data_IF_733704156310
#
_entry.id   IF_733704156310
#
_cell.length_a   1.000
_cell.length_b   1.000
_cell.length_c   1.000
_cell.angle_alpha   90.00
_cell.angle_beta   90.00
_cell.angle_gamma   90.00
#
_symmetry.space_group_name_H-M   'P 1'
#
loop_
_entity.id
_entity.type
_entity.pdbx_description
1 polymer ?
#
# COMPACT_ATOMS: atom_id res chain seq x y z
N UNK A 1 16.19 -39.36 -21.28
CA UNK A 1 16.44 -38.12 -21.32
C UNK A 1 15.39 -37.31 -21.35
N UNK A 2 14.95 -37.04 -20.01
CA UNK A 2 13.53 -36.55 -19.50
C UNK A 2 13.24 -35.00 -19.85
N UNK A 3 12.00 -34.73 -20.95
CA UNK A 3 12.06 -33.71 -20.95
C UNK A 3 10.88 -33.14 -20.11
N UNK A 4 11.59 -31.91 -19.54
CA UNK A 4 10.15 -31.26 -18.91
C UNK A 4 9.46 -30.14 -19.45
N UNK A 5 8.18 -31.13 -19.13
CA UNK A 5 6.83 -30.42 -19.69
C UNK A 5 6.52 -29.32 -18.85
N UNK A 6 6.72 -28.21 -18.70
CA UNK A 6 6.30 -26.94 -18.11
C UNK A 6 4.80 -26.30 -18.77
N UNK A 7 4.12 -26.60 -17.99
CA UNK A 7 2.37 -26.59 -18.51
C UNK A 7 2.23 -25.18 -17.60
N UNK A 8 2.20 -24.04 -18.44
CA UNK A 8 2.13 -22.96 -17.77
C UNK A 8 0.75 -23.24 -17.95
N UNK A 9 -0.60 -23.31 -17.03
CA UNK A 9 -1.89 -23.32 -17.59
C UNK A 9 -2.36 -21.56 -17.23
N UNK A 10 -2.41 -21.35 -18.38
CA UNK A 10 -3.04 -19.56 -18.36
C UNK A 10 -4.29 -19.58 -17.67
N UNK A 11 -4.82 -18.81 -16.20
CA UNK A 11 -6.24 -19.26 -15.66
C UNK A 11 -6.41 -17.59 -15.99
N UNK A 12 -7.39 -17.66 -17.27
CA UNK A 12 -7.63 -16.14 -17.67
C UNK A 12 -9.43 -16.83 -16.63
N UNK A 13 -10.04 -15.92 -15.96
CA UNK A 13 -11.21 -15.93 -15.66
C UNK A 13 -11.55 -14.80 -15.76
N UNK A 14 -12.16 -14.15 -16.69
CA UNK A 14 -12.82 -12.78 -17.05
C UNK A 14 -14.36 -12.70 -16.38
N UNK A 15 -14.77 -11.33 -15.79
CA UNK A 15 -15.57 -11.00 -15.08
C UNK A 15 -15.82 -9.22 -15.80
N UNK A 16 -16.26 -9.21 -17.09
CA UNK A 16 -16.78 -7.32 -16.98
C UNK A 16 -18.31 -7.73 -17.20
N UNK A 17 -18.45 -7.77 -16.35
CA UNK A 17 -20.23 -7.44 -16.48
C UNK A 17 -20.93 -6.61 -17.27
N UNK A 18 -21.05 -6.58 -18.67
CA UNK A 18 -21.62 -5.09 -19.44
C UNK A 18 -22.72 -5.05 -18.80
N UNK A 19 -22.67 -3.49 -18.29
CA UNK A 19 -23.82 -2.68 -18.09
C UNK A 19 -24.03 -1.98 -19.31
N UNK A 20 -25.12 -2.41 -19.76
CA UNK A 20 -25.80 -1.75 -21.15
C UNK A 20 -26.17 -0.64 -20.46
N UNK A 21 -25.38 0.22 -20.78
CA UNK A 21 -25.61 2.03 -20.07
C UNK A 21 -26.78 2.31 -21.42
N UNK A 22 -27.99 2.39 -21.76
CA UNK A 22 -28.80 2.90 -22.78
C UNK A 22 -28.22 4.23 -23.84
N UNK A 23 -28.52 4.37 -24.80
CA UNK A 23 -28.34 5.15 -25.73
C UNK A 23 -29.08 6.69 -25.57
N UNK A 24 -28.38 7.11 -24.77
CA UNK A 24 -29.07 8.99 -24.79
C UNK A 24 -29.13 9.79 -25.89
N UNK A 25 -29.52 9.94 -27.09
CA UNK A 25 -28.72 10.70 -28.10
C UNK A 25 -28.76 12.61 -27.42
N UNK A 26 -27.63 12.94 -26.87
CA UNK A 26 -27.17 14.16 -26.49
C UNK A 26 -26.84 14.84 -27.22
N UNK A 27 -27.29 16.24 -27.90
CA UNK A 27 -27.10 17.36 -28.77
C UNK A 27 -25.51 17.68 -28.70
N UNK A 28 -24.42 17.82 -29.49
CA UNK A 28 -23.46 18.76 -29.31
C UNK A 28 -23.37 19.86 -28.67
N UNK A 29 -23.17 19.84 -27.32
CA UNK A 29 -22.70 20.95 -26.38
C UNK A 29 -21.56 21.18 -27.02
N UNK A 30 -21.26 22.09 -27.37
CA UNK A 30 -19.74 23.02 -27.34
C UNK A 30 -19.19 23.21 -25.88
N UNK A 31 -18.59 22.53 -25.04
CA UNK A 31 -18.32 22.52 -24.05
C UNK A 31 -16.63 22.95 -25.18
N UNK A 32 -16.65 24.25 -24.20
CA UNK A 32 -15.50 24.82 -23.76
C UNK A 32 -14.87 24.19 -23.02
N UNK A 33 -13.54 23.66 -23.95
CA UNK A 33 -12.38 22.69 -23.25
C UNK A 33 -11.85 24.24 -22.28
N UNK A 34 -11.81 24.53 -21.50
CA UNK A 34 -10.78 24.97 -20.57
C UNK A 34 -9.55 24.37 -20.20
N UNK A 35 -8.13 24.27 -21.04
CA UNK A 35 -7.56 23.44 -20.53
C UNK A 35 -6.90 23.97 -19.54
N UNK A 36 -7.64 23.42 -18.32
CA UNK A 36 -6.93 23.83 -17.06
C UNK A 36 -5.09 23.04 -17.04
N UNK A 37 -4.58 24.22 -17.13
CA UNK A 37 -2.56 23.93 -17.37
C UNK A 37 -2.56 23.36 -16.13
N UNK A 38 -2.34 22.15 -15.55
CA UNK A 38 -1.85 21.60 -14.41
C UNK A 38 -0.37 21.39 -15.01
N UNK A 39 0.11 22.56 -14.08
CA UNK A 39 1.65 22.87 -13.97
C UNK A 39 2.31 21.57 -13.72
N UNK A 40 3.54 21.21 -13.45
CA UNK A 40 4.51 20.17 -13.53
C UNK A 40 3.67 19.45 -12.03
N UNK A 41 3.15 18.23 -12.21
CA UNK A 41 3.10 17.57 -10.63
C UNK A 41 4.03 17.14 -9.95
N UNK A 42 3.78 17.48 -8.59
CA UNK A 42 4.47 17.07 -7.67
C UNK A 42 4.33 17.24 -6.43
N UNK A 43 5.12 16.35 -5.52
CA UNK A 43 4.53 15.60 -4.06
C UNK A 43 5.97 15.35 -3.45
N UNK A 44 5.67 15.43 -2.46
CA UNK A 44 6.68 14.20 -1.07
C UNK A 44 6.17 14.50 -0.13
N UNK A 45 6.05 13.13 0.59
CA UNK A 45 5.46 12.71 1.88
C UNK A 45 6.35 11.58 2.53
N UNK A 46 6.28 11.75 3.42
CA UNK A 46 6.87 10.99 4.79
C UNK A 46 5.91 10.57 5.84
N UNK A 47 6.15 9.05 6.35
CA UNK A 47 5.56 8.85 7.63
C UNK A 47 6.36 7.68 8.28
N UNK A 48 6.65 7.57 9.88
CA UNK A 48 7.39 6.78 10.74
C UNK A 48 6.55 6.46 11.58
N UNK A 49 5.56 4.89 12.02
CA UNK A 49 5.40 4.68 13.30
C UNK A 49 6.57 3.42 14.06
N UNK A 50 6.44 4.02 15.34
CA UNK A 50 7.51 3.12 16.41
C UNK A 50 6.46 3.38 17.88
N UNK A 51 5.77 2.08 17.95
CA UNK A 51 5.07 1.98 18.67
C UNK A 51 5.41 0.85 19.56
N UNK A 52 5.64 1.09 20.94
CA UNK A 52 6.91 -0.18 21.86
C UNK A 52 5.26 -0.76 22.48
N UNK A 53 4.18 -0.35 22.44
CA UNK A 53 3.18 -0.97 23.10
C UNK A 53 2.78 -2.56 22.29
N UNK A 54 2.61 -1.63 21.19
CA UNK A 54 2.06 -2.72 20.20
C UNK A 54 3.11 -3.97 19.74
N UNK A 55 4.01 -3.18 19.26
CA UNK A 55 5.71 -3.39 19.00
C UNK A 55 5.50 -3.01 17.16
N UNK A 56 4.48 -2.36 16.92
CA UNK A 56 4.18 -1.85 15.24
C UNK A 56 5.37 -0.98 15.08
N UNK A 57 6.34 -1.54 14.11
CA UNK A 57 7.45 -0.41 13.48
C UNK A 57 7.01 -0.56 12.00
N UNK A 58 6.83 0.59 11.03
CA UNK A 58 6.58 1.05 9.72
C UNK A 58 6.70 2.39 9.68
N UNK A 59 7.04 2.36 8.40
CA UNK A 59 7.24 3.87 7.58
C UNK A 59 7.06 3.91 5.96
N UNK A 60 6.91 5.23 5.70
CA UNK A 60 6.73 5.20 4.08
C UNK A 60 7.49 6.46 3.96
N UNK A 61 7.98 6.68 2.62
CA UNK A 61 8.50 7.89 1.69
C UNK A 61 8.27 7.54 0.18
N UNK A 62 7.70 8.57 -0.25
CA UNK A 62 7.25 8.69 -1.69
C UNK A 62 7.70 10.16 -1.85
N UNK A 63 8.12 10.25 -3.42
CA UNK A 63 7.91 11.61 -3.69
C UNK A 63 7.99 11.00 -5.51
N UNK A 64 7.02 11.99 -6.14
CA UNK A 64 6.58 12.17 -7.85
C UNK A 64 7.35 13.81 -8.06
N UNK A 65 7.48 13.01 -9.39
CA UNK A 65 7.79 14.23 -10.28
C UNK A 65 7.20 14.10 -11.65
N UNK A 66 6.49 14.73 -12.07
CA UNK A 66 5.83 14.62 -13.74
C UNK A 66 5.45 13.09 -13.39
N UNK A 67 6.08 12.55 -14.56
CA UNK A 67 5.98 10.83 -14.40
C UNK A 67 6.90 9.83 -13.87
N UNK A 68 7.90 10.70 -13.03
CA UNK A 68 8.42 10.09 -12.50
C UNK A 68 8.02 9.64 -10.32
N UNK A 69 7.72 8.56 -9.90
CA UNK A 69 7.40 8.61 -8.81
C UNK A 69 8.44 7.25 -8.25
N UNK A 70 8.94 7.42 -7.15
CA UNK A 70 9.60 6.91 -6.14
C UNK A 70 9.58 6.92 -4.89
N UNK A 71 9.83 5.75 -3.97
CA UNK A 71 9.33 5.33 -2.90
C UNK A 71 9.92 4.31 -1.94
N UNK A 72 9.86 4.25 -0.87
CA UNK A 72 10.29 3.32 0.51
C UNK A 72 9.31 2.70 1.03
N UNK A 73 8.90 1.59 1.49
CA UNK A 73 8.37 1.12 2.66
C UNK A 73 8.98 0.39 3.32
N UNK A 74 8.92 0.39 4.31
CA UNK A 74 9.56 -0.68 5.51
C UNK A 74 8.68 -1.12 6.59
N UNK A 75 8.69 -2.17 7.44
CA UNK A 75 7.60 -2.72 8.29
C UNK A 75 8.85 -4.21 8.81
N UNK A 76 8.03 -4.24 10.13
CA UNK A 76 8.91 -5.53 10.82
C UNK A 76 8.10 -6.57 11.10
N UNK A 77 8.11 -7.88 10.66
CA UNK A 77 7.60 -8.58 10.53
C UNK A 77 7.85 -9.36 11.81
N UNK A 78 6.47 -9.95 12.08
CA UNK A 78 6.21 -10.52 13.53
C UNK A 78 7.54 -11.84 13.75
N UNK A 79 8.26 -12.45 12.73
CA UNK A 79 9.13 -12.71 13.12
C UNK A 79 10.47 -12.54 12.87
N UNK A 80 10.50 -11.38 13.33
CA UNK A 80 11.31 -10.53 13.72
C UNK A 80 12.28 -9.91 12.36
N UNK A 81 11.99 -9.94 11.02
CA UNK A 81 12.31 -9.70 10.29
C UNK A 81 12.01 -8.07 9.84
N UNK A 82 13.43 -7.41 9.32
CA UNK A 82 12.86 -5.97 8.11
C UNK A 82 12.35 -6.63 6.63
N UNK A 83 11.65 -5.69 6.94
CA UNK A 83 10.95 -5.53 5.35
C UNK A 83 11.13 -4.47 4.63
N UNK A 84 12.14 -4.53 3.91
CA UNK A 84 12.06 -2.61 2.86
C UNK A 84 11.49 -3.13 1.45
N UNK A 85 10.61 -2.37 1.12
CA UNK A 85 10.56 -2.43 -0.19
C UNK A 85 10.52 -1.24 -0.89
N UNK A 86 11.97 -0.59 -1.99
CA UNK A 86 12.03 0.64 -2.39
C UNK A 86 11.52 0.31 -4.22
N UNK A 87 10.18 1.00 -4.42
CA UNK A 87 9.73 1.25 -5.77
C UNK A 87 10.11 2.06 -6.56
N UNK A 88 9.71 2.29 -8.11
CA UNK A 88 9.90 3.17 -8.85
C UNK A 88 9.02 3.07 -10.07
N UNK A 89 8.41 4.11 -10.85
CA UNK A 89 7.93 3.88 -11.88
C UNK A 89 8.37 5.22 -12.65
N UNK A 90 9.06 5.06 -14.05
CA UNK A 90 9.70 6.01 -14.45
C UNK A 90 8.38 6.11 -16.08
N UNK A 91 7.48 7.27 -16.18
CA UNK A 91 6.69 7.21 -17.36
C UNK A 91 5.79 5.99 -17.52
N UNK A 92 6.09 4.84 -18.58
CA UNK A 92 5.40 4.17 -18.88
C UNK A 92 6.50 2.94 -18.61
N UNK A 93 7.11 2.38 -17.54
CA UNK A 93 7.62 1.81 -17.14
C UNK A 93 6.97 0.57 -16.34
N UNK A 94 5.52 0.78 -16.04
CA UNK A 94 5.19 0.37 -14.88
C UNK A 94 5.49 0.16 -13.75
N UNK A 95 4.98 -0.80 -12.53
CA UNK A 95 5.45 -0.45 -11.16
C UNK A 95 6.57 -1.53 -11.31
N UNK A 96 8.21 -0.96 -10.86
CA UNK A 96 9.28 -1.73 -10.45
C UNK A 96 9.65 -1.80 -9.07
N UNK A 97 9.88 -2.86 -8.09
CA UNK A 97 9.96 -2.50 -6.99
C UNK A 97 11.42 -3.98 -6.51
N UNK A 98 11.89 -3.40 -5.65
CA UNK A 98 13.27 -4.29 -4.75
C UNK A 98 12.40 -4.89 -3.62
N UNK A 99 12.62 -5.72 -3.39
CA UNK A 99 12.10 -6.39 -1.87
C UNK A 99 13.26 -6.56 -0.95
N UNK A 100 14.08 -6.31 -0.22
CA UNK A 100 15.14 -6.71 0.72
C UNK A 100 14.93 -6.94 1.81
N UNK A 101 14.76 -8.46 2.96
CA UNK A 101 14.12 -8.84 3.87
C UNK A 101 15.72 -9.36 4.54
N UNK A 102 15.52 -8.84 5.51
CA UNK A 102 16.64 -8.84 6.81
C UNK A 102 16.07 -9.58 8.35
N UNK A 103 16.79 -10.59 9.02
CA UNK A 103 16.86 -10.46 10.60
C UNK A 103 17.09 -9.38 11.16
N UNK A 104 16.10 -9.16 12.03
CA UNK A 104 16.80 -8.28 13.40
C UNK A 104 17.42 -9.21 14.56
N UNK A 105 18.61 -8.84 14.94
CA UNK A 105 19.29 -9.23 15.52
C UNK A 105 18.83 -8.55 17.11
N UNK A 106 18.10 -9.65 17.70
CA UNK A 106 18.20 -9.69 19.42
C UNK A 106 16.13 -9.13 19.28
N UNK A 107 15.27 -9.42 18.05
CA UNK A 107 14.07 -9.22 17.96
C UNK A 107 13.34 -9.97 19.15
N UNK A 108 12.51 -9.00 19.94
CA UNK A 108 11.52 -9.79 21.14
C UNK A 108 10.61 -9.19 20.78
N UNK A 109 9.52 -10.38 20.03
CA UNK A 109 7.67 -9.93 20.04
C UNK A 109 7.45 -9.67 21.16
N UNK A 110 5.99 -8.11 20.52
CA UNK A 110 5.43 -8.00 21.58
C UNK A 110 4.70 -8.62 22.33
N UNK A 111 5.08 -8.62 24.25
CA UNK A 111 4.24 -9.37 25.18
C UNK A 111 2.87 -8.32 24.79
N UNK A 112 1.86 -9.11 24.81
CA UNK A 112 0.46 -8.47 25.29
C UNK A 112 0.83 -8.14 26.73
N UNK A 113 -0.02 -7.12 27.08
CA UNK A 113 0.17 -6.25 28.19
C UNK A 113 -1.48 -6.61 28.85
N UNK A 114 -1.36 -7.79 29.28
CA UNK A 114 -3.05 -7.58 30.03
C UNK A 114 -3.22 -6.37 31.50
N UNK A 115 -3.78 -5.43 30.46
CA UNK A 115 -4.25 -4.74 31.68
C UNK A 115 -6.30 -4.82 31.56
N UNK A 116 -6.15 -5.95 32.60
CA UNK A 116 -7.58 -5.93 33.04
C UNK A 116 -7.92 -5.01 33.71
N UNK A 117 -8.36 -3.67 33.62
CA UNK A 117 -9.03 -2.60 34.65
C UNK A 117 -10.13 -2.83 35.01
N UNK A 118 -10.05 -4.10 35.99
CA UNK A 118 -11.58 -4.19 36.64
C UNK A 118 -12.56 -3.00 37.21
N UNK A 119 -13.85 -3.11 36.68
CA UNK A 119 -14.62 -1.99 36.86
C UNK A 119 -14.29 -1.55 38.68
N UNK A 120 -14.05 -0.43 38.60
CA UNK A 120 -14.24 0.42 40.08
C UNK A 120 -15.29 0.12 40.49
N UNK A 121 -16.11 -0.58 41.75
CA UNK A 121 -17.31 -0.51 42.19
C UNK A 121 -17.32 0.43 43.19
N UNK A 122 -18.18 1.96 41.99
CA UNK A 122 -18.63 3.10 43.14
C UNK A 122 -19.71 2.31 44.27
N UNK A 123 -18.90 2.34 44.89
CA UNK A 123 -19.99 2.40 47.00
C UNK A 123 -20.74 3.80 46.74
N UNK A 124 -21.86 3.73 46.49
CA UNK A 124 -22.73 4.69 46.63
C UNK A 124 -23.12 4.72 48.52
N UNK A 125 -22.56 5.50 48.56
CA UNK A 125 -23.03 6.06 50.06
C UNK A 125 -24.17 6.91 50.04
N UNK A 126 -25.31 6.80 50.65
CA UNK A 126 -26.87 7.31 50.95
C UNK A 126 -26.45 7.48 52.53
#
# INVERSE_FOLDING_TARGET
MYSKIIVFLAIIVAVSAQSHYGQQQTQPQHYHHDEEHYGPVHYEYHYDVHDDHTGDVHGQREARKDDSTQGEYYLIDADGHKRTVKYHVEGKSGFIAEVQREPIKGYQAPQPQNHYEAPAHHNYHH
#
